data_IF_034106385230
#
_entry.id   IF_034106385230
#
_cell.length_a   1.000
_cell.length_b   1.000
_cell.length_c   1.000
_cell.angle_alpha   90.00
_cell.angle_beta   90.00
_cell.angle_gamma   90.00
#
_symmetry.space_group_name_H-M   'P 1'
#
loop_
_entity.id
_entity.type
_entity.pdbx_description
1 polymer ?
#
# COMPACT_ATOMS: atom_id res chain seq x y z
N UNK A 1 -1.08 -21.18 15.62
CA UNK A 1 -1.16 -19.83 15.49
C UNK A 1 -0.36 -19.12 15.93
N UNK A 2 0.38 -18.08 15.60
CA UNK A 2 1.08 -16.99 16.30
C UNK A 2 0.44 -15.34 15.86
N UNK A 3 -0.18 -15.30 17.29
CA UNK A 3 -0.90 -13.83 17.95
C UNK A 3 -0.37 -12.52 17.81
N UNK A 4 1.16 -12.23 18.10
CA UNK A 4 1.97 -11.17 17.68
C UNK A 4 2.07 -10.89 16.24
N UNK A 5 2.33 -12.29 15.16
CA UNK A 5 2.38 -12.25 13.97
C UNK A 5 1.45 -12.14 13.10
N UNK A 6 -0.10 -11.88 13.91
CA UNK A 6 -0.76 -11.91 13.26
C UNK A 6 -0.98 -10.14 13.91
N UNK A 7 -0.90 -9.50 14.35
CA UNK A 7 -1.41 -8.00 15.26
C UNK A 7 0.24 -7.61 14.09
N UNK A 8 1.05 -8.26 13.90
CA UNK A 8 1.88 -7.63 12.81
C UNK A 8 1.50 -7.24 11.69
N UNK A 9 0.46 -7.92 11.39
CA UNK A 9 -0.02 -8.59 9.94
C UNK A 9 -0.99 -7.25 9.78
N UNK A 10 -2.01 -7.29 10.77
CA UNK A 10 -2.64 -6.29 10.90
C UNK A 10 -2.42 -4.79 11.30
N UNK A 11 -0.85 -4.53 12.12
CA UNK A 11 -0.67 -3.18 11.47
C UNK A 11 -0.39 -2.56 10.47
N UNK A 12 0.46 -3.47 9.87
CA UNK A 12 0.94 -3.57 8.46
C UNK A 12 -0.56 -3.50 7.70
N UNK A 13 -1.49 -4.29 7.37
CA UNK A 13 -2.80 -3.74 6.71
C UNK A 13 -3.09 -2.78 7.47
N UNK A 14 -3.28 -1.81 8.44
CA UNK A 14 -3.85 -0.34 8.34
C UNK A 14 -3.37 1.18 7.41
N UNK A 15 -1.68 0.58 7.24
CA UNK A 15 -0.70 1.09 6.66
C UNK A 15 -1.35 0.86 4.89
N UNK A 16 -1.36 -0.33 4.88
CA UNK A 16 -2.45 -0.20 3.15
C UNK A 16 -3.52 -0.09 3.29
N UNK A 17 -4.49 0.39 4.06
CA UNK A 17 -5.68 0.76 4.14
C UNK A 17 -5.28 2.41 3.99
N UNK A 18 -4.27 3.00 4.50
CA UNK A 18 -4.16 4.34 4.27
C UNK A 18 -3.73 4.32 2.90
N UNK A 19 -2.89 3.49 2.23
CA UNK A 19 -2.62 3.98 0.84
C UNK A 19 -3.76 3.52 0.14
N UNK A 20 -4.84 2.92 0.04
CA UNK A 20 -6.24 2.76 -0.33
C UNK A 20 -6.62 3.94 -0.18
N UNK A 21 -6.91 4.89 0.81
CA UNK A 21 -7.33 5.94 0.68
C UNK A 21 -7.10 7.29 0.03
N UNK A 22 -5.65 6.91 -0.18
CA UNK A 22 -5.37 8.19 -1.39
C UNK A 22 -5.08 7.50 -2.50
N UNK A 23 -5.26 6.63 -2.75
CA UNK A 23 -5.36 5.80 -4.28
C UNK A 23 -6.76 6.17 -4.77
N UNK A 24 -7.95 6.15 -4.01
CA UNK A 24 -9.17 6.58 -4.04
C UNK A 24 -9.10 7.93 -3.84
N UNK A 25 -8.29 8.93 -3.52
CA UNK A 25 -8.24 10.01 -3.52
C UNK A 25 -7.81 10.58 -4.97
N UNK A 26 -6.74 9.60 -5.51
CA UNK A 26 -5.89 9.61 -6.65
C UNK A 26 -6.77 9.45 -7.90
N UNK A 27 -7.29 8.25 -8.26
CA UNK A 27 -8.10 7.65 -9.06
C UNK A 27 -9.47 8.40 -9.30
N UNK A 28 -10.30 9.02 -7.93
CA UNK A 28 -12.00 9.92 -8.43
C UNK A 28 -11.22 11.51 -8.20
N UNK A 29 -10.67 12.39 -8.98
CA UNK A 29 -10.26 13.60 -8.44
C UNK A 29 -11.38 14.51 -8.53
N UNK A 30 -12.46 15.13 -7.48
CA UNK A 30 -13.64 15.92 -7.77
C UNK A 30 -12.74 16.91 -7.27
N UNK A 31 -13.16 18.10 -8.33
CA UNK A 31 -12.05 19.54 -8.54
C UNK A 31 -10.62 19.59 -8.04
N UNK A 32 -10.12 18.94 -8.21
CA UNK A 32 -8.37 19.21 -7.66
C UNK A 32 -8.34 19.76 -8.96
N UNK A 33 -7.42 21.05 -8.00
CA UNK A 33 -5.79 21.78 -9.20
C UNK A 33 -4.98 20.88 -9.23
N UNK A 34 -4.08 20.94 -10.37
CA UNK A 34 -2.80 20.72 -10.76
C UNK A 34 -1.95 20.58 -9.51
N UNK A 35 -1.69 20.78 -8.38
CA UNK A 35 -1.13 21.30 -7.37
C UNK A 35 -1.43 20.03 -6.27
N UNK A 36 -2.43 19.88 -5.76
CA UNK A 36 -3.58 19.10 -5.50
C UNK A 36 -3.13 17.12 -6.14
N UNK A 37 -3.85 17.73 -7.26
CA UNK A 37 -3.62 15.90 -8.12
C UNK A 37 -1.89 15.71 -7.73
N UNK A 38 -1.04 16.17 -7.77
CA UNK A 38 -0.04 16.30 -7.76
C UNK A 38 0.65 15.58 -5.94
N UNK A 39 -0.03 16.83 -5.24
CA UNK A 39 -0.47 16.19 -3.52
C UNK A 39 -0.71 14.96 -3.04
N UNK A 40 -1.59 14.71 -4.14
CA UNK A 40 -2.34 12.93 -3.78
C UNK A 40 -1.88 11.96 -4.01
N UNK A 41 -1.45 12.18 -5.24
CA UNK A 41 -0.35 10.75 -5.73
C UNK A 41 0.43 10.93 -4.80
N UNK A 42 1.60 11.91 -4.34
CA UNK A 42 2.71 12.03 -3.60
C UNK A 42 2.64 11.00 -2.05
N UNK A 43 1.08 11.40 -1.80
CA UNK A 43 0.45 10.68 -0.63
C UNK A 43 0.80 9.36 -0.64
N UNK A 44 -0.19 8.92 -1.76
CA UNK A 44 -0.16 7.46 -2.44
C UNK A 44 1.14 6.80 -2.40
N UNK A 45 1.74 7.63 -2.90
CA UNK A 45 3.36 6.69 -3.55
C UNK A 45 4.48 6.69 -2.01
N UNK A 46 4.07 8.01 -1.29
CA UNK A 46 4.53 7.78 0.09
C UNK A 46 4.26 6.80 0.75
N UNK A 47 2.94 6.41 0.93
CA UNK A 47 2.17 5.40 1.82
C UNK A 47 2.52 3.88 1.46
N UNK A 48 2.32 3.96 -0.43
CA UNK A 48 2.83 2.28 -0.61
C UNK A 48 4.21 1.95 -0.28
N UNK A 49 5.80 3.33 -0.25
CA UNK A 49 7.00 2.50 0.31
C UNK A 49 6.48 2.44 1.81
N UNK A 50 5.41 3.09 2.68
CA UNK A 50 5.93 2.79 4.01
C UNK A 50 5.21 0.86 3.66
N UNK A 51 4.11 0.60 3.17
CA UNK A 51 3.53 -0.97 3.27
C UNK A 51 4.22 -1.70 2.44
N UNK A 52 5.55 -1.61 1.76
CA UNK A 52 6.46 -2.36 0.99
C UNK A 52 7.82 -2.35 2.12
N UNK A 53 7.92 -1.26 2.96
CA UNK A 53 9.02 -1.41 4.13
C UNK A 53 8.35 -2.15 5.26
N UNK A 54 7.02 -2.04 5.42
CA UNK A 54 6.45 -3.22 6.41
C UNK A 54 5.89 -4.64 5.69
N UNK A 55 6.35 -4.93 4.68
CA UNK A 55 6.15 -6.12 3.81
C UNK A 55 7.24 -6.88 4.28
N UNK A 56 8.58 -6.34 3.81
CA UNK A 56 10.20 -6.53 4.29
C UNK A 56 10.37 -6.81 5.65
N UNK A 57 9.81 -6.07 6.71
CA UNK A 57 9.96 -6.39 7.80
C UNK A 57 9.30 -7.72 8.68
N UNK A 58 8.00 -7.57 8.02
CA UNK A 58 6.95 -9.05 8.12
C UNK A 58 7.75 -10.64 7.74
N UNK A 59 8.64 -10.31 6.81
CA UNK A 59 8.91 -11.67 6.47
C UNK A 59 8.30 -12.88 5.73
N UNK A 60 7.10 -12.36 5.08
CA UNK A 60 6.39 -13.21 5.08
C UNK A 60 6.56 -13.40 3.22
N UNK A 61 6.09 -14.28 2.79
CA UNK A 61 6.00 -14.45 1.19
C UNK A 61 5.19 -14.53 0.59
N UNK A 62 4.46 -14.07 -0.69
CA UNK A 62 3.70 -13.91 -1.69
C UNK A 62 4.82 -13.80 -3.10
N UNK A 63 4.12 -15.09 -4.04
CA UNK A 63 4.64 -15.07 -5.29
C UNK A 63 4.63 -14.18 -6.15
N UNK A 64 3.33 -13.35 -6.29
CA UNK A 64 2.70 -12.24 -6.71
C UNK A 64 2.97 -11.09 -6.42
N UNK A 65 3.26 -11.03 -5.21
CA UNK A 65 3.80 -9.55 -4.23
C UNK A 65 5.52 -9.67 -5.12
N UNK A 66 5.97 -10.73 -4.62
CA UNK A 66 7.27 -10.78 -4.73
C UNK A 66 8.05 -10.43 -6.26
N UNK A 67 7.09 -11.34 -7.16
CA UNK A 67 7.73 -11.19 -8.31
C UNK A 67 7.14 -9.52 -9.04
N UNK A 68 6.40 -8.76 -9.13
CA UNK A 68 6.46 -7.44 -8.93
C UNK A 68 7.07 -6.43 -8.52
N UNK A 69 7.74 -6.56 -7.12
CA UNK A 69 8.73 -5.86 -5.87
C UNK A 69 10.08 -6.80 -7.06
N UNK A 70 10.17 -7.42 -7.75
CA UNK A 70 11.58 -7.64 -8.35
C UNK A 70 12.21 -7.22 -9.41
N UNK A 71 10.77 -6.96 -10.25
CA UNK A 71 10.88 -6.58 -11.51
C UNK A 71 11.28 -4.85 -12.28
N UNK A 72 10.79 -4.37 -10.48
CA UNK A 72 11.15 -2.76 -10.73
C UNK A 72 11.46 -2.44 -9.49
N UNK A 73 12.50 -2.50 -9.08
CA UNK A 73 13.72 -1.80 -8.62
C UNK A 73 13.88 -0.58 -8.07
N UNK A 74 13.77 -0.09 -9.38
CA UNK A 74 13.85 1.71 -9.06
C UNK A 74 12.57 2.20 -9.37
N UNK A 75 11.48 1.62 -9.31
CA UNK A 75 10.60 2.13 -8.83
C UNK A 75 10.06 2.25 -7.31
N UNK A 76 10.76 1.04 -6.93
CA UNK A 76 10.52 0.95 -5.27
C UNK A 76 11.72 1.84 -4.74
N UNK A 77 12.08 2.61 -5.08
CA UNK A 77 13.85 3.68 -4.78
C UNK A 77 13.27 5.00 -5.09
N UNK A 78 12.28 4.92 -6.15
CA UNK A 78 11.33 6.20 -6.41
C UNK A 78 9.95 6.17 -5.09
N UNK A 79 9.79 5.27 -4.92
CA UNK A 79 8.58 5.51 -3.99
C UNK A 79 9.22 6.06 -2.58
N UNK A 80 10.48 5.55 -2.25
CA UNK A 80 11.52 6.00 -1.00
C UNK A 80 11.65 7.76 -1.02
N UNK A 81 12.07 8.18 -2.48
CA UNK A 81 11.97 9.43 -1.99
C UNK A 81 11.16 9.92 -2.39
N UNK A 82 9.86 9.54 -2.60
CA UNK A 82 8.71 9.85 -2.29
C UNK A 82 8.08 10.08 -1.12
N UNK A 83 8.60 9.37 -0.82
CA UNK A 83 7.51 9.36 1.20
C UNK A 83 8.87 10.15 1.91
N UNK A 84 10.05 10.55 1.37
CA UNK A 84 11.08 11.81 1.99
C UNK A 84 10.48 12.98 1.56
N UNK A 85 10.07 13.20 0.74
CA UNK A 85 9.51 14.70 -0.14
C UNK A 85 8.46 14.62 0.17
N UNK A 86 7.40 13.93 0.83
CA UNK A 86 6.01 14.06 2.06
C UNK A 86 6.01 14.32 3.13
N UNK A 87 7.38 13.44 3.66
CA UNK A 87 7.08 13.93 5.05
C UNK A 87 8.28 14.52 5.72
N UNK A 88 9.26 15.11 4.61
CA UNK A 88 10.43 16.17 5.17
C UNK A 88 10.46 17.25 4.54
N UNK A 89 10.51 18.60 4.88
CA UNK A 89 9.72 19.57 4.76
C UNK A 89 11.52 20.16 3.75
N UNK A 90 10.94 20.56 2.82
CA UNK A 90 12.41 20.99 1.65
C UNK A 90 12.31 22.35 1.36
N UNK A 91 13.78 22.82 1.43
CA UNK A 91 14.08 24.22 1.14
C UNK A 91 13.35 24.96 -0.05
N UNK A 92 13.58 24.11 -1.29
CA UNK A 92 13.57 24.34 -2.34
C UNK A 92 11.92 23.77 -3.01
N UNK A 93 11.17 25.06 -3.91
CA UNK A 93 9.81 24.50 -4.45
C UNK A 93 10.35 23.61 -5.19
N UNK A 94 9.33 22.27 -5.10
CA UNK A 94 9.57 21.18 -5.95
C UNK A 94 8.67 20.91 -7.35
N UNK A 95 8.02 21.99 -7.49
CA UNK A 95 7.12 22.30 -8.93
C UNK A 95 7.20 20.88 -10.33
N UNK A 96 8.65 21.28 -10.68
CA UNK A 96 8.66 20.51 -11.86
C UNK A 96 9.25 19.08 -11.79
N UNK A 97 10.07 19.23 -10.40
CA UNK A 97 11.00 18.03 -9.75
C UNK A 97 9.90 16.73 -9.76
N UNK A 98 8.85 17.56 -9.05
CA UNK A 98 7.86 16.35 -8.76
C UNK A 98 6.75 16.11 -9.55
N UNK A 99 6.14 17.16 -10.65
CA UNK A 99 5.83 16.79 -11.53
C UNK A 99 6.70 15.60 -12.71
N UNK A 100 7.73 16.14 -13.15
CA UNK A 100 8.37 14.88 -13.65
C UNK A 100 8.38 13.26 -12.90
N UNK A 101 8.54 13.36 -11.46
CA UNK A 101 8.72 11.99 -10.99
C UNK A 101 7.17 11.51 -10.70
N UNK A 102 6.24 12.30 -10.82
CA UNK A 102 4.68 11.84 -10.68
C UNK A 102 4.48 10.88 -12.30
N UNK A 103 5.24 11.67 -13.42
CA UNK A 103 5.15 11.27 -14.37
C UNK A 103 5.62 9.92 -14.50
N UNK A 104 7.23 9.77 -13.97
CA UNK A 104 7.90 8.85 -14.13
C UNK A 104 7.07 7.72 -13.40
N UNK A 105 6.36 7.66 -12.41
CA UNK A 105 5.82 6.94 -11.33
C UNK A 105 4.41 6.49 -12.45
N UNK A 106 3.56 7.65 -12.83
CA UNK A 106 2.51 7.15 -13.27
C UNK A 106 2.32 6.89 -14.33
N UNK A 107 3.90 6.53 -15.50
CA UNK A 107 3.74 5.64 -17.09
C UNK A 107 3.55 4.32 -16.76
N UNK A 108 3.50 3.70 -15.72
CA UNK A 108 3.63 2.53 -15.45
C UNK A 108 2.46 2.03 -14.39
N UNK A 109 1.56 1.29 -14.59
CA UNK A 109 0.35 0.72 -13.95
C UNK A 109 1.15 -0.43 -12.38
N UNK A 110 2.32 -0.80 -12.69
CA UNK A 110 2.39 -1.27 -11.83
C UNK A 110 2.51 -1.23 -10.21
N UNK A 111 2.64 -0.07 -9.69
CA UNK A 111 2.07 0.67 -8.94
C UNK A 111 0.59 0.14 -7.83
N UNK A 112 -0.04 0.55 -9.36
CA UNK A 112 -1.81 0.26 -9.00
C UNK A 112 -1.73 -1.69 -8.72
N UNK A 113 -1.14 -2.40 -9.52
CA UNK A 113 -0.92 -3.61 -9.43
C UNK A 113 -0.50 -4.06 -8.23
N UNK A 114 0.78 -3.87 -8.04
CA UNK A 114 1.03 -4.08 -6.43
C UNK A 114 0.31 -3.85 -5.49
N UNK A 115 -0.53 -2.55 -5.74
CA UNK A 115 -1.21 -2.25 -4.88
C UNK A 115 -2.97 -3.71 -4.62
N UNK A 116 -3.04 -3.50 -5.70
CA UNK A 116 -3.74 -4.25 -5.92
C UNK A 116 -3.70 -6.02 -4.98
N UNK A 117 -2.43 -6.85 -5.81
CA UNK A 117 -1.43 -8.05 -4.88
C UNK A 117 -1.53 -7.84 -3.26
N UNK A 118 -1.53 -6.48 -2.94
CA UNK A 118 -1.20 -6.16 -1.54
C UNK A 118 -2.88 -6.46 -0.83
N UNK A 119 -4.17 -6.16 -1.61
CA UNK A 119 -4.86 -5.96 -0.95
C UNK A 119 -5.84 -7.43 -1.46
N UNK A 120 -5.50 -8.21 -2.43
CA UNK A 120 -5.83 -9.50 -2.31
C UNK A 120 -4.86 -10.36 -1.17
N UNK A 121 -3.57 -10.39 -0.69
CA UNK A 121 -2.56 -10.79 -0.10
C UNK A 121 -3.40 -10.86 1.18
N UNK A 122 -4.37 -9.67 1.96
CA UNK A 122 -4.13 -9.05 2.89
C UNK A 122 -5.96 -10.35 3.15
N UNK A 123 -7.02 -10.00 2.24
CA UNK A 123 -7.91 -10.35 1.84
C UNK A 123 -8.17 -12.21 2.64
N UNK A 124 -6.76 -12.66 1.73
CA UNK A 124 -6.95 -14.24 1.87
C UNK A 124 -6.30 -14.27 3.06
N UNK A 125 -5.44 -13.74 3.79
CA UNK A 125 -4.41 -13.98 4.74
C UNK A 125 -5.00 -14.03 5.98
N UNK A 126 -5.91 -14.14 6.60
CA UNK A 126 -6.96 -14.64 7.74
C UNK A 126 -7.50 -16.26 7.63
N UNK A 127 -8.10 -16.60 6.22
CA UNK A 127 -8.26 -18.10 5.51
C UNK A 127 -7.24 -18.48 5.75
N UNK A 128 -6.22 -18.29 5.28
CA UNK A 128 -4.68 -19.38 5.06
C UNK A 128 -4.11 -19.68 6.23
N UNK A 129 -4.18 -18.89 7.09
CA UNK A 129 -3.48 -18.76 8.69
C UNK A 129 -4.63 -19.51 9.91
N UNK A 130 -5.95 -19.36 9.55
CA UNK A 130 -6.75 -20.25 10.35
C UNK A 130 -6.73 -21.87 9.81
N UNK A 131 -6.37 -22.68 11.12
CA UNK A 131 -5.94 -23.60 10.38
C UNK A 131 -7.85 -24.81 10.67
N UNK A 132 -8.40 -23.99 11.67
CA UNK A 132 -9.87 -25.21 11.97
C UNK A 132 -11.31 -24.35 10.70
N UNK A 133 -12.00 -25.72 10.70
CA UNK A 133 -12.94 -25.52 9.95
C UNK A 133 -14.09 -24.47 10.53
N UNK A 134 -14.60 -25.08 11.70
CA UNK A 134 -15.60 -24.82 12.73
C UNK A 134 -15.44 -23.20 12.55
N UNK A 135 -14.66 -22.55 13.31
CA UNK A 135 -14.77 -21.27 13.47
C UNK A 135 -13.85 -20.13 12.45
N UNK A 136 -13.61 -20.76 11.34
CA UNK A 136 -13.23 -20.22 9.98
C UNK A 136 -13.64 -18.62 9.80
N UNK A 137 -14.80 -18.52 9.59
CA UNK A 137 -15.30 -17.32 9.12
C UNK A 137 -15.26 -16.46 10.51
N UNK A 138 -15.71 -16.74 11.83
CA UNK A 138 -15.76 -15.93 13.10
C UNK A 138 -14.31 -15.59 13.51
N UNK A 139 -13.07 -16.19 13.05
CA UNK A 139 -12.21 -15.89 13.38
C UNK A 139 -11.69 -14.89 11.94
N UNK A 140 -12.32 -14.61 10.88
CA UNK A 140 -12.13 -13.59 9.21
C UNK A 140 -12.74 -12.55 9.83
N UNK A 141 -13.71 -12.69 10.41
CA UNK A 141 -14.76 -11.37 10.55
C UNK A 141 -13.97 -10.51 11.76
N UNK A 142 -13.64 -11.58 13.08
CA UNK A 142 -12.30 -10.24 14.16
C UNK A 142 -11.27 -9.75 13.50
N UNK A 143 -10.52 -10.52 12.81
CA UNK A 143 -9.55 -10.28 11.63
C UNK A 143 -9.80 -9.12 11.53
N UNK A 144 -11.18 -8.87 10.59
CA UNK A 144 -11.52 -7.46 9.54
C UNK A 144 -11.91 -6.59 10.73
N UNK A 145 -12.00 -6.94 11.70
CA UNK A 145 -12.53 -6.06 12.87
C UNK A 145 -11.59 -5.26 13.71
N UNK A 146 -10.63 -6.04 13.70
CA UNK A 146 -9.17 -5.31 14.15
C UNK A 146 -8.67 -4.59 13.06
N UNK A 147 -8.91 -4.88 12.39
CA UNK A 147 -7.98 -4.24 10.82
C UNK A 147 -8.75 -3.05 10.73
N UNK A 148 -10.35 -2.91 11.07
CA UNK A 148 -11.44 -2.05 10.95
C UNK A 148 -11.23 -1.91 9.38
N UNK A 149 -11.20 -2.59 8.41
CA UNK A 149 -11.32 -2.40 7.14
C UNK A 149 -11.51 -4.14 6.38
N UNK A 150 -12.18 -4.44 5.43
CA UNK A 150 -12.15 -5.60 4.97
C UNK A 150 -11.40 -5.14 3.50
N UNK A 151 -10.54 -5.77 3.25
CA UNK A 151 -10.09 -5.83 1.77
C UNK A 151 -11.00 -6.08 0.74
N UNK A 152 -11.64 -5.77 0.07
CA UNK A 152 -12.15 -6.13 -1.14
C UNK A 152 -11.54 -5.07 -2.81
N UNK A 153 -11.90 -5.96 -3.64
CA UNK A 153 -11.44 -5.73 -5.03
C UNK A 153 -13.05 -5.03 -5.12
N UNK A 154 -12.66 -3.39 -5.77
CA UNK A 154 -14.07 -2.85 -6.72
C UNK A 154 -13.67 -2.73 -8.14
#
# INVERSE_FOLDING_TARGET
>A
MNWDKLKEVVSWGQYLHWAQLNVDRWICPEDHTESESIAVAYQFFASMYVVIEGWKQLQIEDSKIDHVLSNNKEGVELLRRARNAVYHFQKEIHGEKMSGFANDLGRDDWIIRLYHEFVRFLGEYPRKVYPFDEWKEEFVGQFYDMLGWKPQFK
#
